data_IF_484689921736
#
_entry.id   IF_484689921736
#
_cell.length_a   1.000
_cell.length_b   1.000
_cell.length_c   1.000
_cell.angle_alpha   90.00
_cell.angle_beta   90.00
_cell.angle_gamma   90.00
#
_symmetry.space_group_name_H-M   'P 1'
#
loop_
_entity.id
_entity.type
_entity.pdbx_description
1 polymer ?
#
# COMPACT_ATOMS: atom_id res chain seq x y z
N UNK A 1 82.78 -16.03 -42.71
CA UNK A 1 81.37 -15.07 -42.41
C UNK A 1 80.16 -14.30 -43.06
N UNK A 2 79.11 -15.47 -43.49
CA UNK A 2 78.00 -15.11 -44.14
C UNK A 2 76.77 -15.30 -44.00
N UNK A 3 76.16 -14.74 -43.98
CA UNK A 3 74.72 -14.73 -42.59
C UNK A 3 73.98 -16.14 -43.46
N UNK A 4 73.46 -17.20 -42.64
CA UNK A 4 72.17 -18.20 -43.26
C UNK A 4 71.00 -17.53 -42.62
N UNK A 5 70.50 -16.36 -43.07
CA UNK A 5 69.42 -15.33 -42.47
C UNK A 5 68.13 -15.86 -43.05
N UNK A 6 68.34 -16.56 -44.68
CA UNK A 6 67.52 -16.40 -44.92
C UNK A 6 66.32 -17.01 -45.16
N UNK A 7 65.73 -17.85 -44.23
CA UNK A 7 64.87 -19.03 -44.18
C UNK A 7 64.11 -18.59 -42.97
N UNK A 8 64.37 -17.65 -42.00
CA UNK A 8 63.85 -17.38 -41.00
C UNK A 8 62.94 -16.26 -41.84
N UNK A 9 63.03 -15.10 -42.50
CA UNK A 9 62.75 -13.94 -42.99
C UNK A 9 61.20 -14.44 -43.83
N UNK A 10 60.67 -15.46 -44.00
CA UNK A 10 59.22 -16.04 -44.57
C UNK A 10 58.64 -16.50 -43.92
N UNK A 11 59.05 -17.36 -42.94
CA UNK A 11 57.66 -17.96 -41.75
C UNK A 11 57.23 -17.02 -40.59
N UNK A 12 58.21 -15.96 -40.61
CA UNK A 12 57.26 -14.50 -39.63
C UNK A 12 56.63 -14.21 -39.59
N UNK A 13 56.06 -13.40 -41.03
CA UNK A 13 54.80 -12.74 -41.33
C UNK A 13 53.84 -14.05 -41.29
N UNK A 14 54.20 -15.22 -41.51
CA UNK A 14 53.13 -16.01 -41.71
C UNK A 14 52.27 -16.59 -40.25
N UNK A 15 53.26 -16.49 -39.19
CA UNK A 15 53.23 -16.66 -37.91
C UNK A 15 52.58 -15.63 -37.06
N UNK A 16 52.56 -14.40 -37.78
CA UNK A 16 52.09 -13.43 -36.84
C UNK A 16 51.02 -12.94 -37.53
N UNK A 17 50.66 -13.29 -38.88
CA UNK A 17 48.96 -13.28 -40.06
C UNK A 17 48.47 -14.19 -38.50
N UNK A 18 48.90 -15.43 -38.60
CA UNK A 18 47.98 -16.52 -38.13
C UNK A 18 47.80 -16.37 -36.38
N UNK A 19 48.69 -15.53 -35.54
CA UNK A 19 48.22 -14.79 -34.34
C UNK A 19 47.65 -13.75 -34.37
N UNK A 20 47.77 -12.73 -35.20
CA UNK A 20 46.53 -11.65 -35.17
C UNK A 20 45.48 -12.35 -36.01
N UNK A 21 45.09 -13.44 -36.65
CA UNK A 21 43.64 -13.92 -37.24
C UNK A 21 43.36 -14.54 -35.85
N UNK A 22 43.73 -15.43 -34.85
CA UNK A 22 43.54 -15.99 -33.77
C UNK A 22 42.96 -14.90 -32.71
N UNK A 23 43.54 -13.71 -32.80
CA UNK A 23 43.30 -12.60 -31.38
C UNK A 23 42.19 -12.09 -31.89
N UNK A 24 41.83 -11.85 -33.70
CA UNK A 24 40.45 -11.16 -33.75
C UNK A 24 39.57 -12.24 -33.66
N UNK A 25 39.68 -13.61 -34.02
CA UNK A 25 38.59 -14.19 -33.62
C UNK A 25 38.37 -14.33 -32.22
N UNK A 26 38.94 -14.72 -31.64
CA UNK A 26 39.42 -14.54 -29.56
C UNK A 26 38.28 -13.43 -29.33
N UNK A 27 38.72 -12.02 -30.17
CA UNK A 27 38.57 -10.90 -29.33
C UNK A 27 36.52 -11.31 -29.45
N UNK A 28 36.35 -11.16 -30.93
CA UNK A 28 35.15 -11.72 -31.46
C UNK A 28 34.08 -12.63 -30.30
N UNK A 29 34.53 -13.80 -29.86
CA UNK A 29 34.19 -14.99 -29.05
C UNK A 29 34.19 -13.83 -27.75
N UNK A 30 34.69 -13.58 -27.04
CA UNK A 30 34.97 -12.86 -25.91
C UNK A 30 33.74 -11.98 -25.78
N UNK A 31 33.79 -10.95 -27.06
CA UNK A 31 32.95 -9.75 -27.13
C UNK A 31 31.26 -10.33 -26.92
N UNK A 32 30.84 -11.64 -27.78
CA UNK A 32 29.42 -12.26 -27.90
C UNK A 32 29.12 -12.39 -26.35
N UNK A 33 29.87 -12.84 -25.93
CA UNK A 33 29.95 -14.04 -24.90
C UNK A 33 29.68 -12.60 -23.52
N UNK A 34 30.28 -11.82 -23.39
CA UNK A 34 30.49 -10.85 -22.76
C UNK A 34 29.08 -9.68 -22.69
N UNK A 35 28.19 -9.22 -23.85
CA UNK A 35 26.42 -9.34 -24.23
C UNK A 35 26.07 -9.80 -23.43
N UNK A 36 26.18 -11.53 -23.86
CA UNK A 36 25.44 -12.59 -23.25
C UNK A 36 24.90 -12.42 -21.99
N UNK A 37 26.26 -12.36 -21.31
CA UNK A 37 26.47 -12.10 -19.70
C UNK A 37 25.72 -10.94 -19.25
N UNK A 38 25.96 -10.01 -20.36
CA UNK A 38 25.44 -8.55 -19.96
C UNK A 38 23.76 -8.50 -20.36
N UNK A 39 22.99 -9.37 -20.93
CA UNK A 39 21.79 -9.31 -21.77
C UNK A 39 20.94 -10.12 -20.44
N UNK A 40 21.84 -11.40 -19.77
CA UNK A 40 21.05 -12.04 -18.91
C UNK A 40 21.23 -11.65 -17.59
N UNK A 41 22.41 -10.68 -16.80
CA UNK A 41 22.31 -9.66 -15.77
C UNK A 41 20.93 -8.63 -16.28
N UNK A 42 20.89 -7.92 -17.23
CA UNK A 42 19.76 -6.64 -17.43
C UNK A 42 18.21 -7.37 -17.05
N UNK A 43 18.18 -8.56 -17.85
CA UNK A 43 17.24 -9.63 -17.86
C UNK A 43 16.20 -9.72 -16.47
N UNK A 44 17.41 -10.24 -15.61
CA UNK A 44 17.46 -10.36 -14.24
C UNK A 44 17.00 -9.48 -13.61
N UNK A 45 17.69 -7.97 -13.93
CA UNK A 45 17.55 -7.13 -12.85
C UNK A 45 16.02 -6.59 -13.14
N UNK A 46 15.65 -6.49 -14.43
CA UNK A 46 14.25 -5.78 -15.23
C UNK A 46 13.25 -7.04 -14.75
N UNK A 47 13.63 -8.08 -14.45
CA UNK A 47 12.43 -9.12 -14.09
C UNK A 47 12.25 -8.28 -12.19
N UNK A 48 13.52 -8.43 -11.75
CA UNK A 48 13.18 -7.94 -10.18
C UNK A 48 12.89 -7.27 -9.93
N UNK A 49 12.79 -5.70 -10.61
CA UNK A 49 12.52 -4.24 -10.63
C UNK A 49 10.71 -4.71 -11.26
N UNK A 50 10.29 -5.08 -11.86
CA UNK A 50 9.18 -5.20 -12.06
C UNK A 50 8.41 -5.98 -11.17
N UNK A 51 8.90 -7.37 -10.68
CA UNK A 51 8.13 -7.88 -9.32
C UNK A 51 7.85 -6.81 -8.08
N UNK A 52 9.16 -6.03 -7.71
CA UNK A 52 9.17 -5.01 -6.68
C UNK A 52 7.95 -3.56 -7.10
N UNK A 53 8.50 -3.47 -8.56
CA UNK A 53 7.28 -2.03 -8.29
C UNK A 53 5.86 -3.06 -8.28
N UNK A 54 5.10 -4.08 -8.86
CA UNK A 54 4.25 -4.63 -8.66
C UNK A 54 3.79 -4.75 -6.87
N UNK A 55 4.49 -5.16 -6.25
CA UNK A 55 4.42 -5.55 -4.63
C UNK A 55 4.39 -4.01 -4.18
N UNK A 56 5.04 -3.04 -4.14
CA UNK A 56 4.76 -1.84 -3.87
C UNK A 56 3.71 -1.12 -4.56
N UNK A 57 3.36 -1.66 -5.66
CA UNK A 57 1.88 -0.90 -6.11
C UNK A 57 0.54 -1.42 -5.72
N UNK A 58 0.80 -3.03 -4.99
CA UNK A 58 -0.53 -3.60 -4.82
C UNK A 58 -0.46 -3.27 -3.06
N UNK A 59 0.60 -2.82 -2.29
CA UNK A 59 0.72 -2.23 -1.09
C UNK A 59 0.42 -0.72 -1.10
N UNK A 60 0.49 0.07 -2.14
CA UNK A 60 0.10 1.08 -1.98
C UNK A 60 -1.44 1.13 -1.97
N UNK A 61 -1.93 0.74 -2.94
CA UNK A 61 -3.16 0.73 -3.21
C UNK A 61 -3.87 -0.23 -2.12
N UNK A 62 -3.87 -1.11 -1.11
CA UNK A 62 -4.39 -1.25 -0.25
C UNK A 62 -4.25 -0.35 0.91
N UNK A 63 -3.42 0.28 1.51
CA UNK A 63 -3.05 1.61 2.06
C UNK A 63 -4.33 2.57 1.91
N UNK A 64 -3.92 3.16 0.58
CA UNK A 64 -4.98 4.00 0.09
C UNK A 64 -6.63 3.60 0.15
N UNK A 65 -6.82 2.14 -0.02
CA UNK A 65 -8.01 1.85 0.57
C UNK A 65 -8.44 1.61 2.20
N UNK A 66 -7.46 1.66 2.94
CA UNK A 66 -7.78 1.22 4.50
C UNK A 66 -7.60 2.86 4.59
N UNK A 67 -7.00 3.94 4.60
CA UNK A 67 -7.09 5.23 4.97
C UNK A 67 -8.08 5.58 4.31
N UNK A 68 -8.86 5.61 2.74
CA UNK A 68 -10.24 5.63 2.50
C UNK A 68 -11.25 5.30 3.45
N UNK A 69 -11.11 4.07 3.81
CA UNK A 69 -12.29 3.16 4.45
C UNK A 69 -12.60 3.64 6.31
N UNK A 70 -11.35 4.53 6.93
CA UNK A 70 -10.98 4.55 8.38
C UNK A 70 -11.68 6.02 7.95
N UNK A 71 -11.49 6.61 7.01
CA UNK A 71 -12.49 8.20 7.14
C UNK A 71 -13.69 7.74 6.48
N UNK A 72 -13.95 7.43 5.92
CA UNK A 72 -15.33 6.96 5.29
C UNK A 72 -16.06 6.10 6.70
N UNK A 73 -15.51 5.82 6.89
CA UNK A 73 -16.03 4.95 8.77
C UNK A 73 -16.00 6.29 9.27
N UNK A 74 -15.21 6.55 10.12
CA UNK A 74 -15.70 8.05 10.88
C UNK A 74 -16.65 9.38 10.12
N UNK A 75 -16.83 9.09 9.14
CA UNK A 75 -18.21 9.75 8.38
C UNK A 75 -19.49 9.11 8.43
N UNK A 76 -19.23 8.26 8.52
CA UNK A 76 -20.75 7.28 8.75
C UNK A 76 -20.78 6.89 10.18
N UNK A 77 -19.78 7.14 11.17
CA UNK A 77 -20.15 7.07 13.23
C UNK A 77 -20.81 8.02 13.20
N UNK A 78 -20.01 9.93 12.92
CA UNK A 78 -20.76 10.76 12.93
C UNK A 78 -22.22 11.42 12.54
N UNK A 79 -22.23 10.66 11.23
CA UNK A 79 -23.29 10.48 10.76
C UNK A 79 -24.76 10.25 11.21
N UNK A 80 -24.11 8.79 12.03
CA UNK A 80 -25.00 7.61 12.61
C UNK A 80 -25.76 8.79 14.12
N UNK A 81 -24.62 9.11 14.87
CA UNK A 81 -24.81 9.89 16.08
C UNK A 81 -25.96 11.05 16.03
N UNK A 82 -25.03 11.80 14.69
CA UNK A 82 -26.11 13.04 14.87
C UNK A 82 -27.31 12.59 14.61
N UNK A 83 -27.56 11.70 13.26
CA UNK A 83 -29.26 10.96 13.31
C UNK A 83 -29.86 10.53 14.38
N UNK A 84 -28.93 9.58 15.09
CA UNK A 84 -29.50 9.61 16.73
C UNK A 84 -30.04 10.16 17.74
N UNK A 85 -29.12 11.72 17.94
CA UNK A 85 -29.61 12.49 18.61
C UNK A 85 -30.49 13.07 18.31
N UNK A 86 -30.76 13.35 16.89
CA UNK A 86 -31.63 14.10 16.08
C UNK A 86 -32.79 13.22 16.67
N UNK A 87 -32.99 11.67 16.40
CA UNK A 87 -34.26 11.30 16.75
C UNK A 87 -34.95 10.77 18.01
N UNK A 88 -33.78 11.22 18.99
CA UNK A 88 -34.29 11.34 20.61
C UNK A 88 -34.81 12.88 20.70
N UNK A 89 -34.61 13.68 19.90
CA UNK A 89 -35.01 15.66 19.87
C UNK A 89 -36.29 15.63 19.37
N UNK A 90 -36.62 14.68 18.51
CA UNK A 90 -37.55 14.89 17.44
C UNK A 90 -38.77 13.45 18.01
N UNK A 91 -39.65 13.88 17.60
CA UNK A 91 -40.52 12.87 17.56
C UNK A 91 -40.16 11.60 16.57
N UNK A 92 -40.10 10.13 16.90
CA UNK A 92 -39.81 9.43 15.75
C UNK A 92 -40.36 9.66 14.79
N UNK A 93 -40.30 9.27 13.67
CA UNK A 93 -40.58 9.68 12.43
C UNK A 93 -40.16 8.91 11.26
N UNK A 94 -41.13 7.88 10.25
CA UNK A 94 -40.47 7.01 9.56
C UNK A 94 -39.52 7.37 8.65
N UNK A 95 -38.67 8.86 8.68
CA UNK A 95 -37.88 8.70 7.65
C UNK A 95 -36.65 9.33 8.50
N UNK A 96 -36.83 9.53 9.73
CA UNK A 96 -35.53 9.41 10.63
C UNK A 96 -35.20 7.88 11.35
N UNK A 97 -35.98 7.05 11.07
CA UNK A 97 -35.87 5.40 11.22
C UNK A 97 -35.12 4.87 10.33
N UNK A 98 -35.69 5.31 8.86
CA UNK A 98 -34.72 4.88 7.79
C UNK A 98 -32.87 5.33 7.87
N UNK A 99 -33.22 6.76 8.23
CA UNK A 99 -32.26 7.67 7.84
C UNK A 99 -31.01 6.49 8.90
N UNK A 100 -31.44 6.60 10.36
CA UNK A 100 -30.77 5.29 11.54
C UNK A 100 -30.64 3.91 10.37
N UNK A 101 -31.25 3.40 10.00
CA UNK A 101 -31.04 1.54 9.92
C UNK A 101 -30.04 2.65 8.29
N UNK A 102 -30.32 3.45 7.50
CA UNK A 102 -28.96 3.47 6.55
C UNK A 102 -27.53 3.31 6.92
N UNK A 103 -27.45 4.99 8.37
CA UNK A 103 -26.23 4.79 8.37
C UNK A 103 -25.76 3.52 9.60
N UNK A 104 -26.18 2.99 10.36
CA UNK A 104 -25.94 2.10 10.70
C UNK A 104 -26.05 0.48 9.85
N UNK A 105 -26.30 0.33 8.55
CA UNK A 105 -26.01 -0.04 7.75
C UNK A 105 -24.36 0.10 6.99
N UNK A 106 -23.76 0.99 6.57
CA UNK A 106 -23.13 1.58 6.54
C UNK A 106 -21.83 1.47 7.04
N UNK A 107 -21.92 1.64 8.71
CA UNK A 107 -21.20 1.13 9.60
C UNK A 107 -20.23 -0.48 9.87
N UNK A 108 -21.70 -0.53 9.61
CA UNK A 108 -21.71 -2.31 9.70
C UNK A 108 -20.65 -2.83 8.69
N UNK A 109 -21.07 -2.37 6.97
CA UNK A 109 -20.37 -3.03 6.03
C UNK A 109 -18.95 -2.24 6.19
N UNK A 110 -18.39 -1.01 6.77
CA UNK A 110 -17.11 -0.73 6.81
C UNK A 110 -16.33 -1.63 7.60
N UNK A 111 -17.12 -1.66 8.69
CA UNK A 111 -16.33 -2.30 9.99
C UNK A 111 -15.30 -3.72 9.69
N UNK A 112 -16.66 -4.65 8.38
CA UNK A 112 -15.92 -5.89 8.09
C UNK A 112 -14.40 -5.32 7.37
N UNK A 113 -14.12 -4.51 7.04
CA UNK A 113 -12.95 -3.87 6.06
C UNK A 113 -11.95 -3.18 7.16
N UNK A 114 -11.95 -3.11 7.95
CA UNK A 114 -11.42 -2.45 9.27
C UNK A 114 -10.51 -3.29 9.74
N UNK A 115 -8.95 -3.22 9.48
CA UNK A 115 -8.10 -4.50 10.38
C UNK A 115 -8.32 -4.00 11.49
N UNK A 116 -8.04 -2.90 12.18
CA UNK A 116 -7.76 -2.68 13.55
C UNK A 116 -8.95 -3.16 14.20
N UNK A 117 -8.79 -4.12 16.00
CA UNK A 117 -9.60 -4.48 16.21
C UNK A 117 -10.10 -3.35 17.92
N UNK A 118 -9.00 -2.42 17.65
CA UNK A 118 -9.76 -1.11 18.82
C UNK A 118 -10.62 -0.19 18.00
N UNK A 119 -10.34 -0.11 17.15
CA UNK A 119 -11.61 1.14 15.99
C UNK A 119 -12.53 0.43 16.13
N UNK A 120 -12.92 -1.36 16.04
CA UNK A 120 -14.33 -1.65 15.58
C UNK A 120 -14.72 -2.15 17.46
N UNK A 121 -13.87 -2.34 18.39
CA UNK A 121 -14.56 -1.88 19.84
C UNK A 121 -15.01 -1.21 20.10
N UNK A 122 -14.46 0.39 19.82
CA UNK A 122 -14.91 1.35 20.52
C UNK A 122 -15.38 1.85 19.56
N UNK A 123 -16.25 1.36 17.89
CA UNK A 123 -17.46 1.62 17.59
C UNK A 123 -18.66 1.17 18.09
N UNK A 124 -18.50 -0.41 18.26
CA UNK A 124 -19.17 -0.71 19.24
C UNK A 124 -19.66 -0.67 20.31
N UNK A 125 -18.73 0.13 21.08
CA UNK A 125 -19.08 1.03 22.69
C UNK A 125 -19.93 2.38 22.18
N UNK A 126 -19.38 2.95 20.74
CA UNK A 126 -20.63 4.07 20.24
C UNK A 126 -22.02 3.71 20.18
N UNK A 127 -22.27 2.62 19.59
CA UNK A 127 -23.33 1.92 19.28
C UNK A 127 -24.02 2.17 20.32
N UNK A 128 -24.00 1.26 21.40
CA UNK A 128 -24.23 0.51 22.77
C UNK A 128 -24.63 1.67 23.20
N UNK A 129 -23.72 3.01 23.53
CA UNK A 129 -23.93 4.10 24.37
C UNK A 129 -25.37 4.30 23.40
N UNK A 130 -24.94 5.11 22.29
CA UNK A 130 -26.09 5.42 21.59
C UNK A 130 -27.42 4.59 21.83
N UNK A 131 -27.90 3.25 22.29
CA UNK A 131 -29.02 2.30 22.00
C UNK A 131 -29.70 2.81 23.83
N UNK A 132 -28.68 2.75 24.88
CA UNK A 132 -28.85 3.13 26.24
C UNK A 132 -29.90 4.13 26.84
N UNK A 133 -29.42 5.43 25.47
CA UNK A 133 -30.18 6.34 25.73
C UNK A 133 -31.85 6.46 25.24
N UNK A 134 -32.52 6.09 26.37
CA UNK A 134 -34.03 6.78 26.61
C UNK A 134 -34.34 7.36 26.10
N UNK A 135 -35.32 7.63 25.05
CA UNK A 135 -36.45 8.62 24.80
C UNK A 135 -36.74 9.59 25.77
N UNK A 136 -36.40 10.66 25.71
CA UNK A 136 -36.89 11.54 26.97
C UNK A 136 -35.99 11.77 27.44
N UNK A 137 -35.01 11.12 28.04
CA UNK A 137 -33.94 11.69 28.82
C UNK A 137 -33.16 12.80 28.46
N UNK A 138 -32.90 13.43 29.04
CA UNK A 138 -32.08 14.89 28.96
C UNK A 138 -30.48 14.57 27.85
N UNK A 139 -30.75 15.13 27.04
CA UNK A 139 -29.59 14.70 25.21
C UNK A 139 -28.32 14.89 26.04
N UNK A 140 -28.15 16.00 27.34
CA UNK A 140 -26.70 16.18 28.17
C UNK A 140 -26.29 15.51 28.70
N UNK A 141 -27.24 14.47 29.49
CA UNK A 141 -26.71 13.26 29.99
C UNK A 141 -26.02 11.92 29.35
N UNK A 142 -25.91 12.16 28.20
CA UNK A 142 -25.90 10.98 26.61
C UNK A 142 -24.89 11.63 25.95
N UNK A 143 -24.58 13.20 25.61
CA UNK A 143 -23.96 13.45 24.93
C UNK A 143 -22.57 13.68 25.45
N UNK A 144 -22.31 13.87 26.96
CA UNK A 144 -20.76 13.73 27.53
C UNK A 144 -20.21 12.27 27.30
N UNK A 145 -20.32 10.89 27.41
CA UNK A 145 -19.96 10.03 27.43
C UNK A 145 -19.48 9.71 26.09
N UNK A 146 -20.66 9.71 25.12
CA UNK A 146 -20.65 9.60 23.60
C UNK A 146 -19.36 10.00 22.69
N UNK A 147 -19.50 11.59 23.36
CA UNK A 147 -17.97 12.47 22.90
C UNK A 147 -16.87 12.02 23.43
N UNK A 148 -16.76 11.77 24.44
CA UNK A 148 -15.39 10.92 25.14
C UNK A 148 -15.19 9.46 23.90
N UNK A 149 -16.00 8.60 23.53
CA UNK A 149 -15.82 7.32 22.68
C UNK A 149 -15.39 8.26 21.78
N UNK A 150 -16.40 8.96 20.66
CA UNK A 150 -16.10 9.66 19.46
C UNK A 150 -14.44 10.35 19.41
N UNK A 151 -13.46 10.85 20.17
CA UNK A 151 -12.83 11.43 20.69
C UNK A 151 -11.85 10.77 20.74
N UNK A 152 -11.82 9.16 21.41
CA UNK A 152 -10.78 7.97 21.15
C UNK A 152 -10.97 7.37 20.02
N UNK A 153 -12.26 7.36 19.30
CA UNK A 153 -12.18 7.10 18.06
C UNK A 153 -11.61 7.63 16.81
N UNK A 154 -11.32 8.99 16.90
CA UNK A 154 -10.73 10.00 16.18
C UNK A 154 -8.78 10.09 16.53
N UNK A 155 -8.90 9.89 17.53
CA UNK A 155 -7.52 9.68 18.22
C UNK A 155 -6.61 8.88 17.44
N UNK A 156 -7.98 7.13 17.97
CA UNK A 156 -7.42 5.92 16.80
C UNK A 156 -7.18 5.91 15.94
N UNK A 157 -8.34 6.29 14.78
CA UNK A 157 -8.14 6.67 13.41
C UNK A 157 -6.85 7.53 12.76
N UNK A 158 -6.45 8.64 13.73
CA UNK A 158 -5.57 9.05 13.40
C UNK A 158 -4.74 8.95 13.71
N UNK A 159 -4.27 8.14 14.46
CA UNK A 159 -2.93 7.30 15.16
C UNK A 159 -2.58 6.40 13.62
N UNK A 160 -3.86 5.34 13.24
CA UNK A 160 -3.44 4.28 12.20
C UNK A 160 -3.30 5.30 10.67
N UNK A 161 -4.03 6.62 10.55
CA UNK A 161 -3.28 7.24 9.05
C UNK A 161 -2.39 7.99 9.07
N UNK A 162 -1.83 8.59 10.59
CA UNK A 162 -0.22 8.69 10.30
C UNK A 162 0.96 7.30 10.21
N UNK A 163 0.15 6.30 10.81
CA UNK A 163 1.28 4.72 10.77
C UNK A 163 0.78 4.68 9.25
N UNK A 164 0.02 4.73 8.46
CA UNK A 164 -0.16 4.16 6.89
C UNK A 164 0.55 5.08 6.54
N UNK A 165 0.70 6.76 6.51
CA UNK A 165 1.64 7.67 6.19
C UNK A 165 2.99 7.54 6.33
N UNK A 166 3.13 6.93 7.23
CA UNK A 166 4.69 7.16 7.56
C UNK A 166 5.32 5.34 6.80
N UNK A 167 4.63 4.48 6.39
CA UNK A 167 4.81 3.20 5.69
C UNK A 167 5.04 3.31 4.07
N UNK A 168 4.27 4.50 3.96
CA UNK A 168 4.43 4.93 2.87
C UNK A 168 5.46 6.27 2.07
N UNK A 169 6.10 6.23 3.52
CA UNK A 169 7.73 7.21 3.03
C UNK A 169 9.21 6.58 3.25
N UNK A 170 8.48 5.04 3.38
CA UNK A 170 9.68 4.49 3.70
C UNK A 170 10.38 2.90 2.46
#
# INVERSE_FOLDING_TARGET
MLASTSNLSYWFPLITAGVALLTALLTVVSSQTLEWLKERRSYRREVETRLLTRREALRERRNDFQRQTLLDLQDAILEYVSVKLETQRLQPSNELASKVLLANARITKLMTRVEDEEVRRLIDRAQEATRVTRPGESPAAAERPLGLILEEINNRIGGLLRKLDSEESL
#
